data_IF_265544549056
#
_entry.id   IF_265544549056
#
_cell.length_a   1.000
_cell.length_b   1.000
_cell.length_c   1.000
_cell.angle_alpha   90.00
_cell.angle_beta   90.00
_cell.angle_gamma   90.00
#
_symmetry.space_group_name_H-M   'P 1'
#
loop_
_entity.id
_entity.type
_entity.pdbx_description
1 polymer ?
#
# COMPACT_ATOMS: atom_id res chain seq x y z
N UNK A 1 34.19 -5.40 -8.62
CA UNK A 1 33.09 -4.76 -9.10
C UNK A 1 32.49 -4.35 -8.30
N UNK A 2 31.68 -2.85 -8.69
CA UNK A 2 30.96 -1.95 -7.80
C UNK A 2 29.74 -2.59 -8.13
N UNK A 3 29.28 -3.41 -6.99
CA UNK A 3 27.31 -4.03 -6.75
C UNK A 3 26.52 -2.89 -7.03
N UNK A 4 26.14 -2.16 -7.79
CA UNK A 4 25.01 -1.09 -7.97
C UNK A 4 23.67 -1.67 -7.19
N UNK A 5 23.75 -1.38 -6.26
CA UNK A 5 22.47 -1.84 -5.45
C UNK A 5 21.18 -1.25 -6.08
N UNK A 6 20.64 -1.74 -6.55
CA UNK A 6 19.26 -0.95 -7.50
C UNK A 6 18.37 -0.55 -6.51
N UNK A 7 18.67 -0.01 -6.08
CA UNK A 7 17.65 0.63 -4.89
C UNK A 7 16.12 1.10 -5.62
N UNK A 8 14.69 0.64 -5.25
CA UNK A 8 13.98 0.49 -5.60
C UNK A 8 12.78 0.68 -4.30
N UNK A 9 11.40 1.11 -4.62
CA UNK A 9 10.17 1.01 -3.47
C UNK A 9 9.07 -0.12 -4.33
N UNK A 10 8.49 -0.75 -3.34
CA UNK A 10 7.41 -1.32 -4.13
C UNK A 10 6.69 -1.54 -2.78
N UNK A 11 4.81 -1.85 -3.52
CA UNK A 11 3.97 -1.66 -2.41
C UNK A 11 2.51 -2.53 -2.99
N UNK A 12 1.32 -2.66 -2.59
CA UNK A 12 -0.11 -3.56 -2.78
C UNK A 12 -0.32 -1.93 -2.61
N UNK A 13 -1.54 -1.74 -3.69
CA UNK A 13 -2.78 -1.25 -2.96
C UNK A 13 -4.10 -2.44 -3.46
N UNK A 14 -4.49 -2.47 -2.42
CA UNK A 14 -5.33 -3.44 -2.11
C UNK A 14 -6.56 -2.15 -2.10
N UNK A 15 -7.74 -2.85 -3.34
CA UNK A 15 -8.82 -2.60 -3.70
C UNK A 15 -9.87 -3.50 -3.88
N UNK A 16 -11.16 -3.13 -3.67
CA UNK A 16 -12.22 -3.67 -3.79
C UNK A 16 -13.23 -2.91 -4.41
N UNK A 17 -14.25 -3.26 -5.00
CA UNK A 17 -15.37 -2.86 -5.68
C UNK A 17 -16.90 -3.00 -4.82
N UNK A 18 -17.58 -2.11 -4.94
CA UNK A 18 -19.03 -1.71 -4.64
C UNK A 18 -20.13 -2.41 -6.10
N UNK A 19 -21.25 -2.42 -5.26
CA UNK A 19 -22.45 -3.30 -6.22
C UNK A 19 -22.43 -2.67 -7.34
N UNK A 20 -22.16 -1.41 -7.42
CA UNK A 20 -22.19 -0.40 -8.65
C UNK A 20 -20.65 0.31 -9.20
N UNK A 21 -19.85 -0.88 -9.25
CA UNK A 21 -18.59 -1.07 -9.52
C UNK A 21 -17.67 0.35 -8.71
N UNK A 22 -18.04 0.92 -8.00
CA UNK A 22 -17.18 1.99 -7.22
C UNK A 22 -16.13 1.38 -6.56
N UNK A 23 -14.88 1.61 -7.19
CA UNK A 23 -14.05 1.12 -6.62
C UNK A 23 -13.71 1.73 -5.14
N UNK A 24 -13.13 1.17 -4.17
CA UNK A 24 -12.72 1.30 -2.45
C UNK A 24 -11.64 1.13 -2.44
N UNK A 25 -10.69 1.92 -1.76
CA UNK A 25 -9.22 1.58 -1.76
C UNK A 25 -9.04 1.12 0.00
N UNK A 26 -7.88 0.49 0.28
CA UNK A 26 -7.49 0.14 1.77
C UNK A 26 -5.90 0.47 1.87
N UNK A 27 -6.20 1.93 2.80
CA UNK A 27 -5.23 2.70 2.95
C UNK A 27 -5.04 2.99 4.29
N UNK A 28 -3.18 2.95 4.17
CA UNK A 28 -2.49 2.58 6.00
C UNK A 28 -2.21 4.57 6.16
N UNK A 29 -2.26 4.91 7.48
CA UNK A 29 -2.63 6.25 7.94
C UNK A 29 -1.27 6.31 8.69
N UNK A 30 -0.37 6.94 8.18
CA UNK A 30 0.92 6.71 9.32
C UNK A 30 1.04 8.38 10.32
N UNK A 31 2.01 8.29 11.08
CA UNK A 31 2.38 8.88 12.22
C UNK A 31 2.04 10.40 11.65
N UNK A 32 2.52 10.91 10.45
CA UNK A 32 1.78 12.01 10.08
C UNK A 32 0.71 12.42 9.88
N UNK A 33 -0.40 11.70 9.60
CA UNK A 33 -1.69 11.53 9.12
C UNK A 33 -1.60 11.07 8.34
N UNK A 34 -0.97 10.95 7.54
CA UNK A 34 -0.84 10.92 6.12
C UNK A 34 -1.47 9.40 5.46
N UNK A 35 -2.18 9.22 4.05
CA UNK A 35 -2.84 7.97 3.95
C UNK A 35 -1.99 7.61 2.81
N UNK A 36 -1.93 6.17 2.48
CA UNK A 36 -1.21 5.51 1.35
C UNK A 36 -1.53 4.06 1.20
N UNK A 37 -1.07 3.64 0.07
CA UNK A 37 -1.26 2.55 0.07
C UNK A 37 0.22 1.95 0.87
N UNK A 38 0.56 0.36 1.05
CA UNK A 38 1.01 -0.06 1.75
C UNK A 38 2.48 -0.30 1.26
N UNK A 39 3.33 -0.08 1.56
CA UNK A 39 4.99 -0.17 1.01
C UNK A 39 6.26 1.07 1.35
N UNK A 40 7.24 0.08 0.81
CA UNK A 40 8.39 0.93 1.46
C UNK A 40 9.56 0.49 0.28
N UNK A 41 10.53 0.58 1.16
CA UNK A 41 12.38 0.41 0.31
C UNK A 41 12.85 -1.00 0.13
N UNK A 42 13.08 -1.51 -0.91
CA UNK A 42 13.56 -2.86 -1.09
C UNK A 42 14.80 -3.11 0.54
N UNK A 43 14.65 -4.37 0.95
CA UNK A 43 15.56 -4.97 1.78
C UNK A 43 16.77 -6.14 0.98
N UNK A 44 17.98 -6.39 1.66
CA UNK A 44 18.93 -7.02 0.82
C UNK A 44 17.95 -8.51 1.17
N UNK A 45 17.09 -9.20 2.24
CA UNK A 45 16.69 -9.87 1.80
C UNK A 45 15.57 -10.38 0.68
N UNK A 46 15.01 -9.08 0.53
CA UNK A 46 14.14 -9.39 -1.01
C UNK A 46 14.76 -9.61 -2.34
N UNK A 47 15.54 -9.64 -1.94
CA UNK A 47 16.57 -10.71 -3.40
C UNK A 47 16.53 -9.86 -4.42
N UNK A 48 16.29 -8.42 -4.36
CA UNK A 48 16.11 -7.24 -5.58
C UNK A 48 14.79 -7.72 -6.21
N UNK A 49 13.56 -8.42 -5.81
CA UNK A 49 12.64 -8.86 -6.41
C UNK A 49 11.14 -7.94 -5.51
N UNK A 50 10.62 -7.01 -6.52
CA UNK A 50 9.52 -5.86 -6.08
C UNK A 50 8.45 -6.65 -5.63
N UNK A 51 8.42 -7.72 -5.79
CA UNK A 51 7.01 -8.41 -5.88
C UNK A 51 7.05 -9.45 -3.96
N UNK A 52 8.82 -9.39 -3.83
CA UNK A 52 8.98 -9.77 -2.64
C UNK A 52 9.07 -8.88 -1.37
N UNK A 53 8.97 -7.74 -2.18
CA UNK A 53 9.60 -5.80 -1.15
C UNK A 53 7.81 -5.71 -1.01
N UNK A 54 7.23 -5.66 -2.33
CA UNK A 54 5.49 -5.83 -1.67
C UNK A 54 4.98 -6.57 -1.14
N UNK A 55 4.51 -7.30 -1.10
CA UNK A 55 4.49 -8.66 -0.62
C UNK A 55 4.92 -7.98 1.05
N UNK A 56 5.76 -8.54 1.52
CA UNK A 56 6.59 -7.79 2.63
C UNK A 56 6.15 -6.72 3.55
N UNK A 57 6.29 -5.36 2.74
CA UNK A 57 6.07 -4.21 3.57
C UNK A 57 4.62 -3.70 3.49
N UNK A 58 3.35 -4.87 2.61
CA UNK A 58 2.24 -5.00 2.97
C UNK A 58 1.75 -5.70 4.31
N UNK A 59 2.60 -7.02 4.57
CA UNK A 59 2.16 -7.74 5.73
C UNK A 59 2.43 -7.14 6.80
N UNK A 60 3.72 -6.32 6.32
CA UNK A 60 4.90 -5.40 8.05
C UNK A 60 3.12 -4.37 8.41
N UNK A 61 2.95 -3.65 7.09
CA UNK A 61 2.56 -2.74 7.66
C UNK A 61 1.00 -2.79 7.88
N UNK A 62 0.31 -3.82 7.50
CA UNK A 62 -1.59 -4.64 7.58
C UNK A 62 -0.91 -4.97 9.16
N UNK A 63 -0.27 -5.50 9.53
CA UNK A 63 0.29 -6.47 10.91
C UNK A 63 -0.53 -7.60 10.46
N UNK A 64 -0.37 -8.03 9.31
CA UNK A 64 -0.86 -9.27 8.67
C UNK A 64 -2.71 -9.42 8.80
N UNK A 65 -3.14 -8.25 8.82
CA UNK A 65 -4.70 -7.95 9.11
C UNK A 65 -5.66 -8.19 7.75
N UNK A 66 -4.92 -8.18 6.95
CA UNK A 66 -5.56 -8.65 5.24
C UNK A 66 -5.09 -10.34 5.11
N UNK A 67 -4.09 -10.36 4.89
CA UNK A 67 -3.21 -11.87 4.87
C UNK A 67 -1.96 -11.97 4.98
N UNK A 68 -2.03 -13.58 5.30
CA UNK A 68 -0.30 -13.53 5.53
C UNK A 68 0.62 -13.30 4.37
N UNK A 69 2.15 -13.19 4.92
CA UNK A 69 2.71 -13.12 3.89
C UNK A 69 2.75 -13.51 2.54
N UNK A 70 3.09 -15.58 3.19
CA UNK A 70 2.61 -16.47 1.51
C UNK A 70 1.45 -16.29 0.74
N UNK A 71 0.36 -15.63 1.36
CA UNK A 71 -1.03 -15.67 0.43
C UNK A 71 -0.70 -14.39 -0.49
N UNK A 72 0.00 -13.40 0.49
CA UNK A 72 0.46 -12.06 -0.31
C UNK A 72 1.42 -12.57 -1.47
N UNK A 73 2.17 -12.87 -1.73
CA UNK A 73 3.26 -13.38 -2.60
C UNK A 73 2.44 -14.46 -3.64
N UNK A 74 1.72 -15.07 -3.30
CA UNK A 74 1.10 -16.16 -4.48
C UNK A 74 -0.15 -15.34 -5.28
N UNK A 75 -0.37 -14.04 -4.52
CA UNK A 75 -1.88 -12.71 -5.05
C UNK A 75 -0.97 -11.99 -6.10
N UNK A 76 0.23 -11.62 -5.68
CA UNK A 76 1.06 -10.67 -6.82
C UNK A 76 1.70 -11.24 -7.40
N UNK A 77 2.12 -12.77 -7.53
CA UNK A 77 2.71 -13.87 -8.63
C UNK A 77 1.41 -14.07 -9.42
N UNK A 78 0.08 -13.65 -9.20
CA UNK A 78 -0.28 -14.27 -10.27
C UNK A 78 -0.71 -13.77 -11.56
N UNK A 79 -0.64 -14.27 -12.91
CA UNK A 79 -0.84 -13.93 -14.36
C UNK A 79 -1.45 -12.74 -14.87
N UNK A 80 -2.64 -12.61 -13.85
CA UNK A 80 -3.45 -11.08 -14.43
C UNK A 80 -3.23 -9.96 -13.10
N UNK A 81 -1.79 -9.86 -12.31
CA UNK A 81 -1.68 -8.78 -11.70
C UNK A 81 -1.67 -7.86 -12.58
N UNK A 82 -1.83 -6.41 -11.82
CA UNK A 82 -1.90 -5.30 -12.72
C UNK A 82 -0.97 -4.62 -11.79
N UNK A 83 0.32 -3.59 -12.11
CA UNK A 83 1.25 -2.76 -11.27
C UNK A 83 1.15 -1.49 -12.00
N UNK A 84 1.14 0.03 -11.56
CA UNK A 84 1.70 0.96 -11.76
C UNK A 84 2.97 1.41 -11.62
N UNK A 85 3.88 2.14 -12.44
CA UNK A 85 5.06 2.74 -12.15
C UNK A 85 5.09 3.88 -12.01
N UNK A 86 5.98 4.26 -10.87
CA UNK A 86 6.40 5.59 -10.89
C UNK A 86 8.05 5.96 -10.35
N UNK A 87 8.28 7.17 -9.49
CA UNK A 87 9.18 7.53 -8.99
C UNK A 87 9.11 7.97 -7.77
N UNK A 88 9.89 7.47 -7.14
CA UNK A 88 10.02 7.90 -5.25
C UNK A 88 11.08 9.31 -5.43
N UNK A 89 10.83 10.08 -4.37
CA UNK A 89 11.14 12.15 -4.55
C UNK A 89 12.88 11.50 -4.64
N UNK A 90 13.60 10.37 -4.29
CA UNK A 90 15.06 10.43 -4.83
C UNK A 90 15.14 9.09 -6.12
N UNK A 91 14.54 9.44 -7.25
CA UNK A 91 14.25 9.66 -8.34
C UNK A 91 14.34 7.67 -8.94
N UNK A 92 14.28 6.98 -7.90
CA UNK A 92 14.14 6.00 -7.94
C UNK A 92 12.94 4.94 -7.94
N UNK A 93 12.93 3.75 -9.59
CA UNK A 93 11.56 3.20 -9.25
C UNK A 93 10.65 3.08 -8.57
N UNK A 94 9.33 3.47 -8.54
CA UNK A 94 8.26 2.79 -7.61
C UNK A 94 7.32 1.79 -7.96
N UNK A 95 7.21 0.89 -7.65
CA UNK A 95 6.14 -0.34 -8.44
C UNK A 95 4.96 -0.57 -7.63
N UNK A 96 3.84 -0.34 -7.88
CA UNK A 96 2.34 0.10 -7.18
C UNK A 96 1.36 -1.30 -7.39
N UNK A 97 1.86 -2.52 -7.09
CA UNK A 97 0.99 -3.81 -7.32
C UNK A 97 -0.42 -3.21 -7.13
N UNK A 98 -1.98 -3.59 -7.86
CA UNK A 98 -3.17 -3.66 -7.54
C UNK A 98 -3.74 -4.87 -6.91
N UNK A 99 -4.03 -5.36 -5.34
CA UNK A 99 -4.56 -6.69 -5.36
C UNK A 99 -5.77 -6.15 -5.03
N UNK A 100 -6.84 -7.02 -5.81
CA UNK A 100 -8.13 -7.28 -5.83
C UNK A 100 -8.38 -7.79 -4.56
N UNK A 101 -9.03 -7.46 -3.37
CA UNK A 101 -9.58 -8.00 -2.46
C UNK A 101 -10.73 -7.95 -1.85
N UNK A 102 -11.81 -9.13 -1.20
CA UNK A 102 -13.23 -8.72 -0.57
C UNK A 102 -13.34 -7.00 0.26
N UNK A 103 -14.06 -6.91 0.25
CA UNK A 103 -14.60 -5.77 0.87
C UNK A 103 -14.68 -6.04 2.39
N UNK A 104 -14.12 -5.65 3.60
CA UNK A 104 -14.24 -5.95 4.93
C UNK A 104 -14.02 -4.99 5.90
N UNK A 105 -14.69 -4.67 6.93
CA UNK A 105 -14.21 -3.33 8.28
C UNK A 105 -13.69 -4.52 8.89
N UNK A 106 -13.62 -5.78 9.14
CA UNK A 106 -12.66 -6.75 10.12
C UNK A 106 -11.31 -6.13 9.53
N UNK A 107 -10.63 -6.15 8.50
CA UNK A 107 -9.22 -5.93 8.58
C UNK A 107 -9.09 -4.27 9.31
N UNK A 108 -9.95 -3.85 9.38
CA UNK A 108 -9.23 -2.15 10.45
C UNK A 108 -9.67 -3.12 11.45
N UNK A 109 -9.95 -3.87 12.42
CA UNK A 109 -10.80 -4.35 13.75
C UNK A 109 -9.65 -5.14 14.03
N UNK A 110 -9.01 -6.16 13.24
CA UNK A 110 -8.21 -7.07 13.67
C UNK A 110 -6.72 -5.77 13.57
N UNK A 111 -6.28 -5.23 12.80
CA UNK A 111 -5.28 -4.22 12.74
C UNK A 111 -5.14 -3.43 14.22
N UNK A 112 -5.91 -3.20 14.54
CA UNK A 112 -6.07 -2.32 15.92
C UNK A 112 -5.91 -3.30 16.84
N UNK A 113 -6.59 -4.51 17.15
CA UNK A 113 -6.05 -5.11 17.97
C UNK A 113 -4.84 -5.70 17.83
N UNK A 114 -4.06 -6.31 16.96
CA UNK A 114 -2.81 -6.28 16.71
C UNK A 114 -1.90 -5.16 17.35
N UNK A 115 -2.17 -4.10 16.59
CA UNK A 115 -1.35 -2.79 17.24
C UNK A 115 -1.52 -2.42 18.69
N UNK A 116 -2.45 -2.67 19.55
CA UNK A 116 -2.45 -2.57 20.98
C UNK A 116 -2.07 -3.76 21.37
N UNK A 117 -1.74 -5.15 20.83
CA UNK A 117 -1.05 -5.88 21.27
C UNK A 117 0.38 -5.58 21.11
N UNK A 118 0.93 -5.49 20.08
CA UNK A 118 2.50 -4.90 19.69
C UNK A 118 2.62 -3.52 20.41
N UNK A 119 1.85 -2.95 20.94
CA UNK A 119 2.34 -2.10 21.54
C UNK A 119 2.78 -2.26 23.00
N UNK A 120 1.99 -2.52 23.74
CA UNK A 120 2.74 -3.14 25.17
C UNK A 120 3.35 -4.17 25.11
N UNK A 121 4.29 -4.59 23.85
CA UNK A 121 5.06 -5.85 24.02
C UNK A 121 6.68 -4.97 23.46
N UNK A 122 8.15 -5.39 23.96
CA UNK A 122 8.93 -4.65 22.77
C UNK A 122 9.04 -5.39 21.30
N UNK A 123 8.81 -4.76 20.50
CA UNK A 123 8.78 -5.00 18.88
C UNK A 123 9.37 -4.38 18.22
N UNK A 124 9.76 -4.78 17.06
CA UNK A 124 10.19 -3.52 15.91
C UNK A 124 9.19 -2.53 15.15
N UNK A 125 10.22 -1.48 15.34
CA UNK A 125 9.45 0.02 14.71
C UNK A 125 8.66 -0.31 13.72
N UNK A 126 9.00 -0.90 12.71
CA UNK A 126 8.17 -1.36 11.25
C UNK A 126 7.02 -1.75 11.15
N UNK A 127 6.56 -2.45 12.42
CA UNK A 127 5.20 -3.51 12.81
C UNK A 127 4.23 -2.18 13.55
N UNK A 128 5.18 -1.22 13.43
CA UNK A 128 4.22 0.38 14.21
C UNK A 128 4.19 1.75 13.60
N UNK A 129 4.29 1.50 12.35
CA UNK A 129 4.15 2.53 11.65
C UNK A 129 3.04 3.21 10.95
N UNK A 130 2.22 1.99 11.11
CA UNK A 130 0.96 2.30 10.67
C UNK A 130 0.38 2.84 11.88
N UNK A 131 -0.97 3.86 12.15
CA UNK A 131 -1.62 4.00 13.30
C UNK A 131 -3.14 3.47 12.65
N UNK A 132 -3.61 3.75 11.50
CA UNK A 132 -5.21 3.37 11.18
C UNK A 132 -4.60 2.75 10.05
N UNK A 133 -5.67 1.99 9.59
CA UNK A 133 -6.11 1.45 7.85
C UNK A 133 -7.67 1.74 7.45
N UNK A 134 -7.86 2.28 6.88
CA UNK A 134 -9.08 2.11 6.47
C UNK A 134 -9.68 1.75 4.88
N UNK A 135 -10.96 1.87 4.63
CA UNK A 135 -11.54 1.79 3.02
C UNK A 135 -12.12 3.10 2.71
N UNK A 136 -11.28 3.75 1.48
CA UNK A 136 -11.14 5.06 0.84
C UNK A 136 -11.94 5.29 -0.69
N UNK A 137 -12.87 5.71 -0.66
CA UNK A 137 -13.71 5.51 -2.00
C UNK A 137 -12.70 5.92 -3.28
N UNK A 138 -12.65 5.74 -4.13
CA UNK A 138 -11.93 6.47 -5.26
C UNK A 138 -12.38 8.20 -5.28
N UNK A 139 -13.54 8.58 -5.40
CA UNK A 139 -14.03 9.87 -5.48
C UNK A 139 -13.40 11.15 -4.11
N UNK A 140 -13.63 10.05 -2.99
CA UNK A 140 -12.96 10.65 -1.95
C UNK A 140 -10.99 10.82 -2.55
N UNK A 141 -10.48 9.98 -2.74
CA UNK A 141 -9.41 10.58 -3.14
C UNK A 141 -9.09 10.90 -4.73
N UNK A 142 -10.07 11.26 -5.44
CA UNK A 142 -10.29 12.04 -6.47
C UNK A 142 -10.29 13.26 -5.65
N UNK A 143 -11.19 14.28 -5.20
CA UNK A 143 -11.48 15.05 -4.44
C UNK A 143 -10.69 15.51 -3.48
N UNK A 144 -9.37 14.54 -2.86
CA UNK A 144 -8.10 14.77 -2.03
C UNK A 144 -7.39 15.47 -2.98
N UNK A 145 -7.09 15.09 -4.01
CA UNK A 145 -5.99 14.73 -4.94
C UNK A 145 -6.17 16.74 -5.61
N UNK A 146 -7.20 16.78 -5.91
CA UNK A 146 -7.87 18.39 -6.46
C UNK A 146 -8.02 19.77 -5.61
N UNK A 147 -8.32 18.59 -3.89
CA UNK A 147 -8.59 19.79 -2.90
C UNK A 147 -7.54 19.88 -1.89
N UNK A 148 -6.58 21.18 -1.45
CA UNK A 148 -5.69 20.93 -0.83
C UNK A 148 -6.46 20.90 1.16
N UNK A 149 -7.37 21.18 1.24
CA UNK A 149 -8.50 21.21 2.22
C UNK A 149 -9.46 19.84 2.90
N UNK A 150 -8.85 18.98 1.89
CA UNK A 150 -9.42 17.71 1.95
C UNK A 150 -9.18 17.05 3.68
N UNK A 151 -9.89 16.39 3.96
CA UNK A 151 -10.26 15.97 5.31
C UNK A 151 -9.06 14.18 5.14
N UNK A 152 -8.56 13.49 3.74
CA UNK A 152 -7.67 13.07 3.87
C UNK A 152 -6.68 13.55 2.96
N UNK A 153 -5.27 13.53 3.78
CA UNK A 153 -4.33 14.16 3.16
C UNK A 153 -3.63 12.92 3.14
N UNK A 154 -3.28 12.90 1.77
CA UNK A 154 -2.42 11.41 1.10
C UNK A 154 -0.81 11.88 1.26
N UNK A 155 -0.41 11.09 0.91
CA UNK A 155 1.12 10.50 1.45
C UNK A 155 2.28 11.25 0.02
N UNK A 156 2.88 12.18 0.02
CA UNK A 156 3.32 13.01 -1.74
C UNK A 156 3.50 11.47 -2.99
N UNK A 157 4.22 10.31 -2.68
CA UNK A 157 5.16 9.42 -3.37
C UNK A 157 3.51 8.96 -4.13
N UNK A 158 2.81 8.13 -3.22
CA UNK A 158 1.06 7.80 -3.45
C UNK A 158 0.29 8.90 -4.45
N UNK A 159 0.18 10.13 -3.82
CA UNK A 159 -0.41 11.36 -4.40
C UNK A 159 0.16 11.28 -6.04
N UNK A 160 1.16 12.10 -6.12
CA UNK A 160 1.73 11.88 -7.31
C UNK A 160 1.94 10.69 -8.38
N UNK A 161 1.74 9.22 -7.60
CA UNK A 161 2.06 7.84 -8.55
C UNK A 161 0.02 8.23 -8.86
N UNK A 162 -1.08 8.53 -8.52
CA UNK A 162 -2.05 8.29 -8.79
C UNK A 162 -2.67 9.53 -9.89
N UNK A 163 -2.02 10.43 -9.24
CA UNK A 163 -2.08 11.94 -10.75
C UNK A 163 -1.30 11.51 -12.18
N UNK A 164 -0.31 11.01 -11.97
CA UNK A 164 0.57 10.81 -12.97
C UNK A 164 -0.20 9.36 -14.28
N UNK A 165 -0.51 8.32 -13.25
CA UNK A 165 -1.25 7.51 -13.76
C UNK A 165 -2.63 7.24 -13.68
N UNK A 166 -3.08 7.90 -13.32
CA UNK A 166 -5.09 8.14 -13.48
C UNK A 166 -5.58 6.84 -14.10
N UNK A 167 -5.43 7.80 -15.42
CA UNK A 167 -6.22 6.87 -16.84
C UNK A 167 -6.01 5.29 -16.33
N UNK A 168 -4.79 4.89 -16.71
CA UNK A 168 -3.92 3.50 -16.43
C UNK A 168 -4.51 2.74 -15.04
N UNK A 169 -4.91 3.48 -13.90
CA UNK A 169 -5.83 2.77 -12.88
C UNK A 169 -6.76 2.51 -12.83
N UNK A 170 -7.52 3.25 -13.38
CA UNK A 170 -8.60 3.47 -14.08
C UNK A 170 -9.38 2.02 -15.04
N UNK A 171 -7.99 2.13 -16.15
CA UNK A 171 -8.49 0.86 -16.84
C UNK A 171 -8.01 -0.53 -16.11
N UNK A 172 -7.06 -0.79 -15.08
CA UNK A 172 -6.62 -1.63 -14.27
C UNK A 172 -7.29 -2.32 -13.20
N UNK A 173 -8.21 -1.54 -12.74
CA UNK A 173 -9.55 -1.70 -11.96
C UNK A 173 -10.44 -2.64 -12.50
#
# INVERSE_FOLDING_TARGET
MMNTNILYASGILFYSKSLDNTPFFLLGKDYESKWSNFGGRCEINDRFDPEITASREAWEETLGSVNDLETLKQLIKSKNIKFITSKTPSGHPYYMYLVKIPYSFSYRDRFLTTKKFLSNIKTESKFLEMTDIKWVSLDTINYSIDNKRSFIKLRHVFEQTLKMNRKELLESL
#
